data_IF_248977844992
#
_entry.id   IF_248977844992
#
_cell.length_a   1.000
_cell.length_b   1.000
_cell.length_c   1.000
_cell.angle_alpha   90.00
_cell.angle_beta   90.00
_cell.angle_gamma   90.00
#
_symmetry.space_group_name_H-M   'P 1'
#
loop_
_entity.id
_entity.type
_entity.pdbx_description
1 polymer ?
#
# COMPACT_ATOMS: atom_id res chain seq x y z
N UNK A 1 30.81 -13.56 -21.41
CA UNK A 1 30.32 -14.17 -20.82
C UNK A 1 29.67 -13.93 -19.21
N UNK A 2 30.53 -13.05 -18.88
CA UNK A 2 30.81 -12.84 -17.41
C UNK A 2 29.79 -11.31 -17.29
N UNK A 3 28.74 -11.01 -18.34
CA UNK A 3 28.14 -9.63 -17.42
C UNK A 3 26.88 -10.08 -17.35
N UNK A 4 26.11 -11.46 -17.34
CA UNK A 4 24.64 -12.05 -16.96
C UNK A 4 24.46 -11.78 -14.73
N UNK A 5 25.93 -12.32 -14.86
CA UNK A 5 25.74 -13.16 -13.26
C UNK A 5 26.11 -11.43 -12.18
N UNK A 6 26.58 -10.93 -12.73
CA UNK A 6 26.44 -9.02 -11.73
C UNK A 6 25.08 -8.77 -11.90
N UNK A 7 24.18 -8.94 -12.63
CA UNK A 7 22.99 -8.40 -12.22
C UNK A 7 22.56 -8.91 -11.10
N UNK A 8 22.63 -9.71 -10.55
CA UNK A 8 21.94 -10.67 -9.42
C UNK A 8 22.30 -10.62 -7.84
N UNK A 9 23.24 -9.65 -8.34
CA UNK A 9 23.69 -9.50 -6.65
C UNK A 9 23.26 -7.98 -6.42
N UNK A 10 22.86 -7.48 -7.51
CA UNK A 10 22.11 -5.75 -6.83
C UNK A 10 20.95 -6.42 -5.99
N UNK A 11 20.86 -6.09 -5.17
CA UNK A 11 19.81 -5.97 -3.98
C UNK A 11 18.18 -5.09 -4.76
N UNK A 12 17.16 -6.16 -5.12
CA UNK A 12 15.92 -5.38 -5.97
C UNK A 12 15.37 -3.88 -4.96
N UNK A 13 15.37 -2.80 -5.34
CA UNK A 13 14.99 -1.98 -4.16
C UNK A 13 13.22 -2.69 -4.17
N UNK A 14 12.72 -2.17 -3.13
CA UNK A 14 11.35 -2.46 -2.37
C UNK A 14 10.30 -1.84 -2.53
N UNK A 15 9.28 -2.10 -3.12
CA UNK A 15 7.93 -1.40 -2.96
C UNK A 15 7.02 -1.48 -2.39
N UNK A 16 6.27 -1.31 -1.46
CA UNK A 16 4.84 -1.30 -1.15
C UNK A 16 4.01 -0.50 -1.92
N UNK A 17 3.05 -1.37 -2.17
CA UNK A 17 1.89 -0.95 -2.85
C UNK A 17 0.61 -0.80 -1.79
N UNK A 18 -0.04 0.53 -1.52
CA UNK A 18 -1.21 0.61 -0.17
C UNK A 18 -2.38 0.79 -1.11
N UNK A 19 -3.44 -0.19 -1.22
CA UNK A 19 -4.63 -0.06 -1.46
C UNK A 19 -5.86 -0.57 -1.10
N UNK A 20 -6.71 0.17 -1.17
CA UNK A 20 -8.34 -0.43 -0.49
C UNK A 20 -8.03 -1.98 -0.37
N UNK A 21 -8.79 -2.50 -1.52
CA UNK A 21 -8.30 -3.97 -1.67
C UNK A 21 -7.35 -4.39 -2.82
N UNK A 22 -7.53 -5.58 -2.97
CA UNK A 22 -6.32 -6.26 -4.10
C UNK A 22 -7.65 -7.52 -4.66
N UNK A 23 -7.17 -7.82 -6.01
CA UNK A 23 -7.29 -9.19 -6.39
C UNK A 23 -7.79 -10.06 -5.47
N UNK A 24 -8.60 -11.09 -5.48
CA UNK A 24 -9.98 -11.05 -6.74
C UNK A 24 -11.01 -9.90 -6.61
N UNK A 25 -10.92 -9.03 -5.76
CA UNK A 25 -11.81 -7.77 -5.62
C UNK A 25 -11.65 -6.92 -7.12
N UNK A 26 -12.51 -6.50 -7.88
CA UNK A 26 -12.49 -5.83 -9.25
C UNK A 26 -12.67 -4.41 -8.76
N UNK A 27 -12.08 -3.33 -8.96
CA UNK A 27 -12.44 -2.16 -9.03
C UNK A 27 -11.30 -1.23 -10.05
N UNK A 28 -11.51 -0.20 -10.20
CA UNK A 28 -10.64 0.87 -10.92
C UNK A 28 -9.01 1.02 -10.00
N UNK A 29 -9.22 1.44 -9.05
CA UNK A 29 -8.34 1.34 -8.01
C UNK A 29 -6.86 0.27 -7.53
N UNK A 30 -7.89 -1.11 -7.38
CA UNK A 30 -7.67 -2.66 -7.25
C UNK A 30 -6.88 -2.91 -8.43
N UNK A 31 -7.49 -2.99 -9.88
CA UNK A 31 -6.68 -3.20 -10.84
C UNK A 31 -5.72 -2.12 -11.86
N UNK A 32 -5.89 -1.22 -11.36
CA UNK A 32 -4.36 -0.12 -11.63
C UNK A 32 -2.88 -0.54 -10.64
N UNK A 33 -3.81 -0.53 -9.08
CA UNK A 33 -2.50 -1.59 -7.84
C UNK A 33 -1.99 -2.68 -8.75
N UNK A 34 -3.08 -3.93 -8.90
CA UNK A 34 -2.33 -5.44 -9.45
C UNK A 34 -1.94 -4.97 -10.40
N UNK A 35 -1.88 -3.99 -11.48
CA UNK A 35 -1.40 -3.87 -12.89
C UNK A 35 0.00 -3.44 -12.72
N UNK A 36 0.32 -2.62 -11.86
CA UNK A 36 1.49 -1.86 -11.42
C UNK A 36 2.05 -2.69 -10.61
N UNK A 37 2.03 -3.49 -9.35
CA UNK A 37 2.55 -4.38 -8.52
C UNK A 37 3.12 -5.54 -9.92
N UNK A 38 1.94 -5.94 -10.78
CA UNK A 38 2.76 -6.87 -11.63
C UNK A 38 3.87 -6.94 -12.26
N UNK A 39 3.38 -5.02 -13.17
CA UNK A 39 4.82 -4.82 -13.99
C UNK A 39 6.06 -4.57 -13.15
N UNK A 40 5.97 -4.72 -12.52
CA UNK A 40 7.22 -3.72 -11.36
C UNK A 40 7.79 -5.41 -10.98
N UNK A 41 7.30 -6.58 -10.32
CA UNK A 41 7.69 -7.65 -9.88
C UNK A 41 9.07 -7.94 -10.41
N UNK A 42 9.61 -8.02 -11.59
CA UNK A 42 10.26 -8.29 -12.36
C UNK A 42 11.64 -7.02 -12.02
N UNK A 43 11.69 -6.28 -11.68
CA UNK A 43 12.84 -5.78 -11.39
C UNK A 43 13.05 -5.07 -10.34
N UNK A 44 11.74 -5.15 -9.26
CA UNK A 44 11.75 -4.70 -8.19
C UNK A 44 10.82 -6.00 -6.72
N UNK A 45 11.39 -5.91 -5.92
CA UNK A 45 10.36 -6.86 -4.50
C UNK A 45 9.30 -5.48 -4.50
N UNK A 46 8.31 -6.48 -4.55
CA UNK A 46 6.62 -5.73 -4.31
C UNK A 46 6.11 -6.74 -3.43
N UNK A 47 5.81 -5.71 -2.09
CA UNK A 47 4.88 -6.48 -1.87
C UNK A 47 3.30 -5.34 -1.24
N UNK A 48 2.04 -5.77 -1.37
CA UNK A 48 0.99 -5.14 -1.62
C UNK A 48 0.00 -5.45 -0.09
N UNK A 49 -0.24 -4.18 0.69
CA UNK A 49 -1.23 -4.01 1.65
C UNK A 49 -2.67 -3.23 1.55
N UNK A 50 -3.74 -4.47 2.41
CA UNK A 50 -5.07 -3.70 1.72
C UNK A 50 -5.62 -4.12 2.51
N UNK A 51 -7.16 -3.90 2.99
CA UNK A 51 -7.95 -4.40 3.71
C UNK A 51 -8.32 -5.84 3.07
N UNK A 52 -8.42 -6.65 4.07
CA UNK A 52 -9.84 -7.98 4.10
C UNK A 52 -11.10 -7.78 3.87
N UNK A 53 -12.00 -8.31 2.98
CA UNK A 53 -13.12 -8.50 2.67
C UNK A 53 -13.79 -8.89 3.66
N UNK A 54 -13.53 -9.33 4.73
CA UNK A 54 -13.74 -10.03 6.17
C UNK A 54 -13.17 -9.53 7.26
N UNK A 55 -13.36 -10.22 8.76
CA UNK A 55 -12.65 -9.84 9.64
C UNK A 55 -11.37 -10.65 9.85
N UNK A 56 -11.32 -11.84 8.91
CA UNK A 56 -10.32 -12.65 9.24
C UNK A 56 -8.57 -11.42 8.02
N UNK A 57 -7.49 -11.79 9.30
CA UNK A 57 -6.39 -11.83 8.57
C UNK A 57 -5.30 -12.56 7.58
N UNK A 58 -5.57 -11.99 6.11
CA UNK A 58 -4.97 -12.83 5.51
C UNK A 58 -3.60 -12.62 4.90
N UNK A 59 -2.69 -13.56 4.83
CA UNK A 59 -1.35 -13.32 3.96
C UNK A 59 -0.95 -14.58 2.95
N UNK A 60 -1.08 -13.87 1.96
CA UNK A 60 -1.00 -15.30 0.60
C UNK A 60 -0.24 -14.39 -0.40
N UNK A 61 0.11 -15.02 -1.39
CA UNK A 61 1.06 -14.95 -2.77
C UNK A 61 0.04 -14.70 -3.60
N UNK A 62 -0.01 -13.97 -5.01
CA UNK A 62 -0.85 -13.81 -5.56
C UNK A 62 0.19 -13.46 -6.57
N UNK A 63 0.35 -13.80 -7.87
CA UNK A 63 1.61 -13.83 -9.00
C UNK A 63 2.60 -13.26 -8.64
N UNK A 64 3.11 -14.18 -7.88
CA UNK A 64 4.56 -13.98 -7.10
C UNK A 64 4.75 -12.85 -6.17
N UNK A 65 3.55 -12.13 -5.93
CA UNK A 65 3.56 -11.09 -5.06
C UNK A 65 2.88 -11.49 -3.38
N UNK A 66 3.40 -11.25 -2.46
CA UNK A 66 3.05 -11.20 -1.66
C UNK A 66 1.90 -10.28 -1.02
N UNK A 67 0.92 -10.38 -0.66
CA UNK A 67 -0.29 -9.69 -0.47
C UNK A 67 -0.65 -9.92 1.01
N UNK A 68 -0.84 -8.89 2.07
CA UNK A 68 -1.26 -8.87 3.64
C UNK A 68 -2.59 -8.09 3.17
N UNK A 69 -3.80 -9.02 4.06
CA UNK A 69 -5.06 -8.52 3.76
C UNK A 69 -5.48 -8.00 5.66
N UNK A 70 -5.10 -7.30 6.25
CA UNK A 70 -5.63 -7.40 7.43
C UNK A 70 -7.31 -6.86 7.71
N UNK A 71 -7.53 -7.82 8.64
CA UNK A 71 -9.53 -8.03 8.70
C UNK A 71 -9.70 -6.86 9.42
N UNK A 72 -10.90 -6.57 8.68
CA UNK A 72 -11.68 -5.71 8.86
C UNK A 72 -12.73 -5.62 9.63
N UNK A 73 -12.78 -4.87 11.05
CA UNK A 73 -13.90 -5.37 11.83
C UNK A 73 -15.05 -4.10 12.13
N UNK A 74 -15.13 -2.65 10.96
CA UNK A 74 -15.95 -2.09 11.21
C UNK A 74 -15.73 -1.13 9.73
N UNK A 75 -17.13 -1.31 9.06
CA UNK A 75 -16.97 -0.64 7.92
C UNK A 75 -18.15 0.73 7.95
N UNK A 76 -17.95 2.00 7.75
CA UNK A 76 -18.68 3.07 7.76
C UNK A 76 -18.27 4.21 7.40
N UNK A 77 -19.45 4.41 6.23
CA UNK A 77 -19.16 5.63 5.09
C UNK A 77 -18.51 5.17 3.59
N UNK A 78 -18.42 3.85 3.54
CA UNK A 78 -17.13 3.16 2.94
C UNK A 78 -15.97 3.21 3.11
N UNK A 79 -15.65 3.32 4.54
CA UNK A 79 -13.97 3.11 4.95
C UNK A 79 -14.06 2.67 5.84
N UNK A 80 -13.10 1.46 5.50
CA UNK A 80 -12.85 0.08 6.45
C UNK A 80 -11.59 0.49 7.89
N UNK A 81 -12.26 0.14 8.49
CA UNK A 81 -11.80 0.06 9.70
C UNK A 81 -10.99 -1.01 10.56
N UNK A 82 -9.48 -1.18 10.70
CA UNK A 82 -8.98 -1.89 10.87
C UNK A 82 -7.48 -2.12 12.29
N UNK A 83 -7.87 -2.71 13.38
CA UNK A 83 -6.79 -2.87 14.26
C UNK A 83 -5.87 -3.07 13.77
N UNK A 84 -5.56 -4.48 12.94
CA UNK A 84 -4.91 -5.09 12.56
C UNK A 84 -4.04 -4.48 11.65
N UNK A 85 -4.73 -3.25 10.77
CA UNK A 85 -3.90 -2.96 9.51
C UNK A 85 -2.09 -2.39 10.08
N UNK A 86 -2.55 -1.18 11.18
CA UNK A 86 -1.55 -0.57 12.03
C UNK A 86 -0.35 -1.49 12.11
N UNK A 87 -0.65 -2.61 13.50
CA UNK A 87 0.09 -3.74 13.18
C UNK A 87 0.73 -4.45 12.25
N UNK A 88 0.24 -4.72 10.98
CA UNK A 88 1.26 -4.96 9.85
C UNK A 88 1.41 -4.32 9.19
N UNK A 89 0.85 -2.76 8.72
CA UNK A 89 1.58 -1.95 8.46
C UNK A 89 3.01 -1.54 9.08
N UNK A 90 2.72 -1.06 10.41
CA UNK A 90 4.12 -1.12 10.99
C UNK A 90 5.03 -1.84 10.73
N UNK A 91 4.25 -3.02 10.71
CA UNK A 91 5.61 -4.18 10.71
C UNK A 91 6.62 -4.19 9.49
N UNK A 92 5.37 -4.34 8.08
CA UNK A 92 6.05 -4.29 7.42
C UNK A 92 7.44 -3.05 6.99
N UNK A 93 6.65 -1.82 7.02
CA UNK A 93 7.75 -0.54 7.09
C UNK A 93 8.99 -1.04 7.89
N UNK A 94 9.19 -1.15 9.50
CA UNK A 94 9.72 -1.38 10.54
C UNK A 94 10.66 -2.59 10.03
N UNK A 95 10.48 -3.88 9.43
CA UNK A 95 11.38 -5.46 9.05
C UNK A 95 11.66 -4.94 7.57
N UNK A 96 10.64 -4.65 6.89
CA UNK A 96 11.15 -5.16 5.37
C UNK A 96 11.59 -4.24 4.13
N UNK A 97 11.43 -2.30 5.39
CA UNK A 97 11.77 -1.47 5.12
C UNK A 97 11.87 -1.21 3.52
N UNK A 98 10.52 -0.86 3.26
CA UNK A 98 10.25 -0.25 1.80
C UNK A 98 10.97 0.39 1.18
N UNK A 99 11.87 0.88 -0.08
CA UNK A 99 12.86 2.06 -0.50
C UNK A 99 11.79 2.69 -1.12
N UNK A 100 10.21 2.73 -1.61
CA UNK A 100 9.47 3.25 -2.30
C UNK A 100 8.10 3.05 -1.47
N UNK A 101 6.81 3.71 -0.92
CA UNK A 101 5.82 3.47 -0.84
C UNK A 101 5.06 4.09 -1.76
N UNK A 102 4.25 3.30 -2.54
CA UNK A 102 2.97 3.99 -3.06
C UNK A 102 1.59 3.66 -2.75
N UNK A 103 1.04 5.11 -2.67
CA UNK A 103 -0.21 4.54 -1.96
C UNK A 103 -1.42 5.07 -3.43
N UNK A 104 -2.42 4.19 -3.25
CA UNK A 104 -3.70 4.35 -3.73
C UNK A 104 -4.55 5.03 -3.13
N UNK A 105 -4.78 6.38 -3.36
CA UNK A 105 -5.35 7.26 -2.24
C UNK A 105 -7.14 7.36 -3.51
N UNK A 106 -8.19 7.23 -2.76
CA UNK A 106 -8.37 7.83 -0.84
C UNK A 106 -8.37 6.85 -0.41
N UNK A 107 -7.86 6.95 0.93
CA UNK A 107 -7.88 6.33 1.95
C UNK A 107 -7.71 7.09 3.40
N UNK A 108 -8.96 8.07 3.72
CA UNK A 108 -8.27 8.86 5.10
C UNK A 108 -7.71 8.08 6.39
N UNK A 109 -8.43 7.09 6.82
CA UNK A 109 -7.66 5.75 7.75
C UNK A 109 -6.29 5.30 7.60
N UNK A 110 -5.86 5.16 6.58
CA UNK A 110 -4.73 4.58 6.06
C UNK A 110 -3.41 5.84 5.84
N UNK A 111 -4.27 7.02 5.67
CA UNK A 111 -3.07 8.16 5.75
C UNK A 111 -2.75 8.58 6.78
N UNK A 112 -3.70 8.76 7.67
CA UNK A 112 -3.46 8.79 9.35
C UNK A 112 -2.52 7.84 10.04
N UNK A 113 -3.02 6.85 9.33
CA UNK A 113 -1.77 5.49 10.23
C UNK A 113 0.13 5.86 9.29
N UNK A 114 -0.28 6.20 8.54
CA UNK A 114 0.84 5.69 7.53
C UNK A 114 1.98 7.34 8.13
N UNK A 115 1.23 8.27 8.11
CA UNK A 115 2.35 9.46 7.94
C UNK A 115 2.68 9.25 9.16
N UNK A 116 2.68 8.92 10.77
CA UNK A 116 2.96 8.71 11.47
C UNK A 116 4.49 8.30 11.40
N UNK A 117 4.40 7.26 10.68
CA UNK A 117 5.48 6.23 10.75
C UNK A 117 5.91 5.83 9.41
N UNK A 118 5.74 6.82 8.36
CA UNK A 118 6.62 6.63 7.35
C UNK A 118 8.25 6.84 7.90
N UNK A 119 9.48 6.27 7.08
CA UNK A 119 10.77 6.63 7.34
C UNK A 119 11.22 7.32 6.33
N UNK A 120 11.74 8.51 6.70
CA UNK A 120 12.38 9.70 5.93
C UNK A 120 13.38 9.37 4.78
N UNK A 121 13.91 8.14 5.17
CA UNK A 121 14.45 7.40 3.97
C UNK A 121 13.81 6.68 2.59
N UNK A 122 12.47 6.74 3.05
CA UNK A 122 11.42 5.98 2.14
C UNK A 122 10.70 7.33 1.27
N UNK A 123 10.19 6.65 -0.10
CA UNK A 123 10.01 7.93 -1.28
C UNK A 123 8.28 7.53 -0.57
N UNK A 124 7.83 8.41 -0.55
CA UNK A 124 6.26 8.30 -0.54
C UNK A 124 5.78 8.71 -2.02
N UNK A 125 4.81 8.18 -2.97
CA UNK A 125 4.18 7.97 -3.98
C UNK A 125 2.88 7.81 -3.76
N UNK A 126 1.76 9.11 -3.97
CA UNK A 126 0.62 9.20 -3.63
C UNK A 126 0.01 9.89 -5.05
N UNK A 127 -1.04 8.48 -5.16
CA UNK A 127 -1.83 8.07 -6.59
C UNK A 127 -3.48 8.27 -6.48
N UNK A 128 -3.70 9.53 -6.99
CA UNK A 128 -4.83 10.38 -7.11
C UNK A 128 -6.13 10.06 -7.67
N UNK A 129 -6.96 8.53 -6.95
CA UNK A 129 -7.76 8.15 -8.44
C UNK A 129 -9.26 8.75 -8.57
N UNK A 130 -9.62 10.06 -7.28
CA UNK A 130 -11.05 10.38 -7.34
C UNK A 130 -10.91 11.63 -6.68
N UNK A 131 -11.56 12.73 -7.18
CA UNK A 131 -11.79 13.97 -6.26
C UNK A 131 -13.16 13.75 -5.68
N UNK A 132 -12.66 13.78 -4.05
CA UNK A 132 -13.46 13.83 -3.12
C UNK A 132 -14.01 15.07 -2.89
N UNK A 133 -15.28 15.14 -3.76
CA UNK A 133 -16.10 16.69 -3.40
C UNK A 133 -16.66 16.56 -2.44
N UNK A 134 -17.35 15.49 -1.81
CA UNK A 134 -18.47 15.08 -0.47
C UNK A 134 -17.84 15.32 0.51
N UNK A 135 -16.27 15.23 0.27
CA UNK A 135 -15.21 15.22 1.71
C UNK A 135 -14.40 15.99 2.16
N UNK A 136 -14.97 17.44 1.44
CA UNK A 136 -13.92 18.91 1.27
C UNK A 136 -13.49 19.25 2.65
N UNK A 137 -14.27 19.28 4.21
CA UNK A 137 -14.05 19.25 5.05
C UNK A 137 -13.19 18.76 5.73
N UNK A 138 -12.33 17.83 5.36
CA UNK A 138 -11.87 17.12 5.96
C UNK A 138 -10.03 17.00 5.47
N UNK A 139 -10.49 17.65 3.96
CA UNK A 139 -9.18 17.95 3.03
C UNK A 139 -8.22 18.47 3.34
N UNK A 140 -8.22 20.11 4.16
CA UNK A 140 -7.59 21.11 4.84
C UNK A 140 -6.28 20.19 5.70
N UNK A 141 -6.81 19.41 6.45
CA UNK A 141 -5.92 18.96 7.52
C UNK A 141 -5.32 17.94 7.46
N UNK A 142 -5.40 17.07 6.01
CA UNK A 142 -4.55 16.46 5.43
C UNK A 142 -3.41 16.82 4.70
N UNK A 143 -4.05 17.75 3.88
CA UNK A 143 -2.79 18.45 2.88
C UNK A 143 -1.74 18.97 3.64
N UNK A 144 -2.05 19.81 4.74
CA UNK A 144 -1.30 20.58 5.16
C UNK A 144 -0.22 19.88 6.35
N UNK A 145 -0.46 18.48 6.71
CA UNK A 145 0.12 17.15 7.01
C UNK A 145 1.18 17.04 6.22
N UNK A 146 1.31 17.29 5.01
CA UNK A 146 2.11 15.90 3.73
C UNK A 146 2.80 17.55 3.46
N UNK A 147 2.87 18.67 3.46
CA UNK A 147 3.66 19.85 3.09
C UNK A 147 5.17 20.23 4.15
N UNK A 148 5.43 19.09 5.48
CA UNK A 148 6.63 19.17 6.13
C UNK A 148 7.79 18.11 5.57
#
# INVERSE_FOLDING_TARGET
MLSCHIKSFLMKKKVLQISNYYTPHIGGIEQTCQYLSEGLKDEYEVKVICFSEDKETKVQETNGIQVIKPGVFLSVARQDLSFSYFKHLHKVIKTWKPDVIHFHYPNPFVTALLLPIIPRSTKLYVQWHLDITKQKKIYPFILNSATL
#
